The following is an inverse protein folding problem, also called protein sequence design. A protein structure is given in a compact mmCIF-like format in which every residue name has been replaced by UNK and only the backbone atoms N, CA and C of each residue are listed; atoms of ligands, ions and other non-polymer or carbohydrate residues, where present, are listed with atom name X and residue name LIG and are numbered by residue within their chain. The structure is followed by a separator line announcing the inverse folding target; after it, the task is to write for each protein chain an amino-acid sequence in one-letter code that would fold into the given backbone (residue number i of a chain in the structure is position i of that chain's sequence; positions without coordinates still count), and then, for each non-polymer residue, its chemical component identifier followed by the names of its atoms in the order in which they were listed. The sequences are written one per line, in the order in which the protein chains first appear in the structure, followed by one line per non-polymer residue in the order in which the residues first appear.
data_IF_672001923955
#
_entry.id   IF_672001923955
#
_cell.length_a   1.000
_cell.length_b   1.000
_cell.length_c   1.000
_cell.angle_alpha   90.00
_cell.angle_beta   90.00
_cell.angle_gamma   90.00
#
_symmetry.space_group_name_H-M   'P 1'
#
loop_
_entity.id
_entity.type
_entity.pdbx_description
1 polymer ?
#
# COMPACT_ATOMS: atom_id res chain seq x y z
N UNK A 1 -40.97 -44.19 20.32
CA UNK A 1 -40.27 -44.76 19.43
C UNK A 1 -39.27 -43.89 18.81
N UNK A 2 -37.96 -43.84 18.84
CA UNK A 2 -36.71 -43.53 18.44
C UNK A 2 -36.44 -44.05 16.80
N UNK A 3 -37.21 -42.86 16.03
CA UNK A 3 -36.60 -43.24 14.50
C UNK A 3 -34.73 -42.87 14.41
N UNK A 4 -33.96 -43.90 14.69
CA UNK A 4 -32.51 -43.46 14.48
C UNK A 4 -32.16 -42.97 12.98
N UNK A 5 -32.27 -41.93 12.70
CA UNK A 5 -31.34 -41.64 11.25
C UNK A 5 -30.85 -42.26 10.69
N UNK A 6 -30.52 -42.88 9.97
CA UNK A 6 -29.82 -43.32 8.52
C UNK A 6 -29.24 -42.49 7.91
N UNK A 7 -27.72 -42.01 8.22
CA UNK A 7 -26.91 -41.15 7.50
C UNK A 7 -26.41 -41.73 5.89
N UNK A 8 -26.69 -43.27 5.35
CA UNK A 8 -27.09 -43.69 4.40
C UNK A 8 -28.21 -43.61 3.45
N UNK A 9 -29.35 -42.87 3.97
CA UNK A 9 -30.34 -42.13 2.77
C UNK A 9 -30.62 -40.84 2.00
N UNK A 10 -29.82 -40.17 2.30
CA UNK A 10 -29.27 -38.63 1.90
C UNK A 10 -28.32 -38.10 1.56
N UNK A 11 -27.58 -38.65 0.52
CA UNK A 11 -26.33 -38.47 0.11
C UNK A 11 -26.46 -36.84 0.14
N UNK A 12 -27.05 -36.79 -1.04
CA UNK A 12 -27.69 -35.42 -1.29
C UNK A 12 -28.04 -34.16 -1.11
N UNK A 13 -28.84 -34.28 0.31
CA UNK A 13 -29.01 -33.61 1.35
C UNK A 13 -28.14 -33.46 2.00
N UNK A 14 -27.11 -34.00 2.69
CA UNK A 14 -25.97 -33.58 3.38
C UNK A 14 -24.46 -33.03 2.46
N UNK A 15 -24.83 -33.55 1.01
CA UNK A 15 -23.67 -32.53 0.30
C UNK A 15 -24.33 -31.36 -0.10
N UNK A 16 -25.77 -30.51 -0.03
CA UNK A 16 -26.35 -29.65 -0.23
C UNK A 16 -25.97 -28.89 1.07
N UNK A 17 -26.52 -29.25 2.13
CA UNK A 17 -26.22 -29.15 3.96
C UNK A 17 -24.70 -28.53 3.58
N UNK A 18 -23.93 -29.37 3.58
CA UNK A 18 -22.02 -29.11 3.47
C UNK A 18 -22.11 -27.94 2.30
N UNK A 19 -22.69 -28.06 1.26
CA UNK A 19 -22.37 -26.92 0.52
C UNK A 19 -23.15 -25.18 0.94
N UNK A 20 -24.11 -25.45 1.98
CA UNK A 20 -24.60 -23.95 1.95
C UNK A 20 -23.97 -23.98 3.53
N UNK A 21 -23.24 -24.63 4.40
CA UNK A 21 -22.61 -24.24 5.35
C UNK A 21 -21.25 -23.72 5.04
N UNK A 22 -20.63 -24.15 3.76
CA UNK A 22 -19.31 -23.47 3.46
C UNK A 22 -19.46 -22.66 2.33
N UNK A 23 -20.80 -22.38 1.22
CA UNK A 23 -20.91 -20.99 0.98
C UNK A 23 -21.42 -19.95 2.13
N UNK A 24 -21.57 -19.80 3.16
CA UNK A 24 -21.93 -18.94 4.39
C UNK A 24 -20.98 -18.97 4.97
N UNK A 25 -19.68 -19.72 4.58
CA UNK A 25 -18.65 -18.80 5.63
C UNK A 25 -18.19 -17.25 5.08
N UNK A 26 -18.12 -16.47 6.44
CA UNK A 26 -17.63 -15.33 5.95
C UNK A 26 -16.63 -15.37 4.93
N UNK A 27 -16.22 -15.02 3.67
CA UNK A 27 -15.15 -14.44 3.16
C UNK A 27 -14.21 -13.72 3.77
N UNK A 28 -13.38 -13.39 4.82
CA UNK A 28 -12.31 -12.90 5.09
C UNK A 28 -12.01 -12.40 3.96
N UNK A 29 -12.28 -11.23 3.30
CA UNK A 29 -11.45 -10.51 2.32
C UNK A 29 -11.37 -8.98 2.94
N UNK A 30 -9.68 -8.95 2.41
CA UNK A 30 -9.24 -7.79 2.55
C UNK A 30 -9.69 -6.56 1.66
N UNK A 31 -10.36 -5.49 2.98
CA UNK A 31 -10.94 -4.41 2.12
C UNK A 31 -10.43 -3.59 1.59
N UNK A 32 -10.47 -3.29 0.31
CA UNK A 32 -9.56 -2.31 -0.72
C UNK A 32 -10.27 -1.25 -1.20
N UNK A 33 -9.22 0.12 -1.21
CA UNK A 33 -10.42 1.01 -2.13
C UNK A 33 -9.45 1.50 -3.12
N UNK A 34 -9.97 1.94 -4.14
CA UNK A 34 -8.92 2.82 -5.21
C UNK A 34 -9.26 4.40 -5.00
N UNK A 35 -8.28 5.10 -5.25
CA UNK A 35 -8.03 6.36 -5.39
C UNK A 35 -8.10 6.45 -7.01
N UNK A 36 -9.05 6.89 -7.92
CA UNK A 36 -8.89 6.91 -9.43
C UNK A 36 -9.27 7.69 -9.61
N UNK A 37 -8.75 9.31 -9.45
CA UNK A 37 -8.75 10.52 -10.04
C UNK A 37 -7.90 11.23 -10.55
N UNK A 38 -7.94 11.85 -11.82
CA UNK A 38 -6.71 12.48 -12.31
C UNK A 38 -5.65 11.58 -13.31
N UNK A 39 -4.23 11.78 -13.26
CA UNK A 39 -3.45 10.72 -13.90
C UNK A 39 -2.70 9.81 -12.57
N UNK A 40 -3.02 9.77 -11.46
CA UNK A 40 -2.88 9.27 -10.77
C UNK A 40 -3.20 8.27 -10.01
N UNK A 41 -2.98 7.04 -9.90
CA UNK A 41 -4.48 5.60 -9.41
C UNK A 41 -3.31 5.23 -8.51
N UNK A 42 -4.31 5.09 -7.33
CA UNK A 42 -3.58 3.74 -6.40
C UNK A 42 -4.64 2.93 -5.84
N UNK A 43 -4.66 2.11 -5.17
CA UNK A 43 -5.32 1.16 -4.24
C UNK A 43 -4.94 1.14 -3.22
N UNK A 44 -5.42 1.13 -2.03
CA UNK A 44 -5.44 1.13 -0.90
C UNK A 44 -6.20 0.03 0.34
N UNK A 45 -5.15 -0.15 1.32
CA UNK A 45 -5.46 -1.40 1.95
C UNK A 45 -6.24 -0.63 3.50
N UNK A 46 -7.42 -1.53 3.69
CA UNK A 46 -7.83 -1.32 4.69
C UNK A 46 -7.28 -1.40 6.16
N UNK A 47 -6.40 -2.72 6.05
CA UNK A 47 -4.84 -2.35 6.56
C UNK A 47 -4.06 -1.75 6.91
N UNK A 48 -4.08 -0.84 6.35
CA UNK A 48 -3.40 0.29 6.65
C UNK A 48 -1.86 0.96 5.73
N UNK A 49 -1.50 -0.29 4.75
CA UNK A 49 -0.64 -0.29 4.01
C UNK A 49 -0.59 -0.99 2.65
N UNK A 50 -0.26 -0.92 1.66
CA UNK A 50 -0.35 -1.30 0.44
C UNK A 50 0.70 -2.77 -0.03
N UNK A 51 0.58 -3.82 0.99
CA UNK A 51 1.44 -4.89 0.48
C UNK A 51 1.75 -5.40 -0.58
N UNK A 52 3.03 -6.12 -1.07
CA UNK A 52 3.22 -7.06 -2.16
C UNK A 52 2.11 -7.83 -2.32
N UNK A 53 1.46 -8.42 -3.23
CA UNK A 53 0.25 -9.76 -3.22
C UNK A 53 -0.81 -9.33 -2.88
N UNK A 54 -1.20 -8.05 -2.45
CA UNK A 54 -2.24 -7.88 -1.30
C UNK A 54 -3.42 -8.23 -2.31
N UNK A 55 -4.40 -6.71 -3.02
CA UNK A 55 -5.48 -6.55 -3.85
C UNK A 55 -5.42 -7.33 -4.53
N UNK A 56 -4.82 -7.69 -5.20
CA UNK A 56 -4.84 -9.20 -6.23
C UNK A 56 -4.74 -10.58 -5.49
N UNK A 57 -4.31 -10.92 -4.70
CA UNK A 57 -3.87 -12.14 -4.37
C UNK A 57 -2.72 -13.17 -4.98
N UNK A 58 -2.26 -12.24 -5.79
CA UNK A 58 -1.71 -12.91 -7.56
C UNK A 58 -0.23 -12.94 -7.10
N UNK A 59 0.73 -14.34 -6.52
CA UNK A 59 1.92 -14.40 -6.65
C UNK A 59 2.61 -13.99 -8.27
N UNK A 60 1.97 -14.38 -8.80
CA UNK A 60 1.82 -14.05 -10.70
C UNK A 60 2.22 -12.68 -11.18
N UNK A 61 1.79 -12.04 -10.21
CA UNK A 61 1.37 -10.33 -10.79
C UNK A 61 2.18 -9.30 -9.41
N UNK A 62 3.23 -9.15 -9.21
CA UNK A 62 3.77 -8.66 -7.78
C UNK A 62 3.73 -7.13 -8.21
N UNK A 63 3.15 -6.35 -9.44
CA UNK A 63 3.45 -4.71 -9.37
C UNK A 63 1.43 -4.45 -9.42
N UNK A 64 1.33 -3.81 -8.47
CA UNK A 64 -0.21 -3.31 -8.47
C UNK A 64 -0.03 -2.23 -7.47
N UNK A 65 -0.94 -1.31 -8.21
CA UNK A 65 -0.78 0.24 -8.06
C UNK A 65 0.29 1.09 -8.04
N UNK A 66 -0.03 2.48 -7.59
CA UNK A 66 0.90 3.28 -7.99
C UNK A 66 0.64 4.21 -9.79
N UNK A 67 -0.03 3.52 -10.19
CA UNK A 67 0.09 3.53 -11.60
C UNK A 67 0.00 5.61 -12.73
N UNK A 68 1.20 5.19 -13.23
CA UNK A 68 0.86 6.86 -13.74
C UNK A 68 1.69 6.86 -14.90
N UNK A 69 1.18 7.28 -16.10
CA UNK A 69 -0.52 8.16 -16.43
C UNK A 69 -1.29 6.90 -16.30
N UNK A 70 -2.40 6.99 -15.66
CA UNK A 70 -3.39 5.74 -14.90
C UNK A 70 -4.27 6.15 -15.52
N UNK A 71 -4.15 6.23 -17.35
CA UNK A 71 -5.16 5.90 -18.02
C UNK A 71 -4.39 5.02 -19.22
N UNK A 72 -3.23 4.81 -18.95
CA UNK A 72 -2.76 3.62 -19.89
C UNK A 72 -2.58 2.54 -19.17
N UNK A 73 -2.82 1.14 -19.46
CA UNK A 73 -2.54 0.03 -19.33
C UNK A 73 -1.28 -0.23 -18.76
N UNK A 74 -1.01 -0.75 -17.45
CA UNK A 74 0.59 -1.52 -16.96
C UNK A 74 0.96 -0.16 -16.56
N UNK A 75 1.02 0.75 -16.17
CA UNK A 75 1.70 2.20 -15.39
C UNK A 75 2.11 1.92 -14.09
N UNK A 76 1.52 0.73 -13.23
CA UNK A 76 2.23 -0.10 -11.99
C UNK A 76 3.21 0.26 -11.83
N UNK A 77 3.68 1.02 -10.51
CA UNK A 77 5.02 1.82 -10.16
C UNK A 77 5.61 0.46 -9.09
N UNK A 78 4.65 0.15 -8.41
CA UNK A 78 4.76 -0.29 -7.05
C UNK A 78 4.76 -1.48 -6.78
N UNK A 79 5.88 -2.19 -6.45
CA UNK A 79 5.94 -3.99 -6.15
C UNK A 79 5.21 -4.07 -4.25
N UNK A 80 6.02 -3.28 -3.24
CA UNK A 80 5.25 -3.43 -2.37
C UNK A 80 5.47 -2.06 -1.64
N UNK A 81 4.27 -1.58 -0.38
CA UNK A 81 4.54 -1.08 0.38
C UNK A 81 4.77 -1.59 2.15
N UNK A 82 5.43 -1.03 3.05
CA UNK A 82 5.26 -1.93 4.35
C UNK A 82 5.13 -0.88 5.57
N UNK A 83 4.51 -0.53 6.31
CA UNK A 83 4.70 -0.23 7.83
C UNK A 83 4.59 -1.28 8.74
N UNK A 84 6.04 -0.59 9.95
CA UNK A 84 6.23 -1.70 10.79
C UNK A 84 6.50 -0.59 12.03
N UNK A 85 5.72 -1.29 13.32
CA UNK A 85 5.82 -0.19 14.45
C UNK A 85 6.57 -0.93 15.50
N UNK A 86 7.63 -0.45 16.21
CA UNK A 86 8.92 -1.41 17.15
C UNK A 86 8.62 -0.01 18.43
N UNK A 87 8.94 -0.83 19.27
CA UNK A 87 8.70 -0.15 20.83
C UNK A 87 9.54 -1.15 22.05
N UNK A 88 10.02 -0.84 22.72
CA UNK A 88 10.91 -1.14 24.13
C UNK A 88 10.09 -1.77 25.09
N UNK A 89 10.53 -2.72 25.76
CA UNK A 89 9.72 -2.77 27.07
C UNK A 89 8.19 -2.92 27.46
N UNK A 90 7.60 -3.45 26.27
CA UNK A 90 6.31 -4.16 25.81
C UNK A 90 5.79 -5.27 26.75
N UNK A 91 4.97 -4.55 27.86
CA UNK A 91 4.06 -5.79 28.39
C UNK A 91 2.92 -6.25 27.74
N UNK A 92 3.13 -7.13 27.01
CA UNK A 92 2.45 -7.70 26.10
C UNK A 92 1.46 -9.21 27.15
N UNK A 93 -0.19 -8.19 26.70
CA UNK A 93 -1.38 -8.80 27.68
C UNK A 93 -1.99 -10.18 27.01
N UNK A 94 -1.27 -10.47 26.17
CA UNK A 94 -1.67 -12.03 25.66
C UNK A 94 -0.44 -13.40 25.55
N UNK A 95 0.37 -12.69 25.62
CA UNK A 95 1.90 -13.57 26.56
C UNK A 95 1.78 -13.71 28.22
N UNK A 96 1.04 -12.79 28.68
CA UNK A 96 1.38 -12.50 29.92
C UNK A 96 3.00 -12.01 30.55
N UNK A 97 3.91 -11.72 29.76
CA UNK A 97 5.52 -11.24 30.31
C UNK A 97 5.91 -9.79 29.64
N UNK A 98 7.08 -9.86 30.14
CA UNK A 98 7.44 -8.33 29.24
C UNK A 98 8.37 -8.94 28.44
N UNK A 99 8.01 -8.19 27.02
CA UNK A 99 9.32 -8.13 25.84
C UNK A 99 9.86 -7.37 25.92
N UNK A 100 12.09 -7.34 25.60
CA UNK A 100 12.63 -6.14 25.62
C UNK A 100 12.01 -5.43 23.76
N UNK A 101 11.37 -5.83 23.08
CA UNK A 101 11.25 -5.85 21.92
C UNK A 101 10.12 -6.34 21.66
N UNK A 102 8.72 -5.08 21.19
CA UNK A 102 8.08 -5.58 20.31
C UNK A 102 7.70 -4.76 19.14
N UNK A 103 7.36 -5.70 17.70
CA UNK A 103 7.46 -5.09 16.69
C UNK A 103 5.99 -5.86 15.74
N UNK A 104 5.55 -4.88 15.30
CA UNK A 104 4.17 -5.29 14.59
C UNK A 104 4.18 -4.54 13.24
N UNK A 105 3.83 -5.38 12.33
CA UNK A 105 4.12 -5.02 10.76
C UNK A 105 2.68 -5.13 10.06
N UNK A 106 2.52 -4.51 8.51
CA UNK A 106 1.97 -4.78 7.78
C UNK A 106 2.83 -4.74 6.36
N UNK A 107 2.92 -5.81 6.01
CA UNK A 107 3.95 -5.98 4.91
C UNK A 107 4.99 -6.75 5.33
N UNK A 108 5.81 -6.94 4.20
CA UNK A 108 5.92 -6.66 2.14
C UNK A 108 4.67 -7.56 1.71
N UNK A 109 4.72 -8.93 2.40
CA UNK A 109 3.28 -9.71 2.05
C UNK A 109 2.86 -10.27 2.48
N UNK A 110 2.62 -10.00 4.30
CA UNK A 110 1.94 -10.43 4.85
C UNK A 110 1.05 -9.36 5.66
N UNK A 111 -0.29 -9.30 5.97
CA UNK A 111 -1.01 -8.47 6.69
C UNK A 111 -1.76 -9.52 7.66
N UNK A 112 -2.08 -9.16 8.97
CA UNK A 112 -2.76 -10.10 9.77
C UNK A 112 -4.01 -8.84 10.65
N UNK A 113 -4.93 -8.90 9.58
CA UNK A 113 -5.75 -8.34 10.13
C UNK A 113 -6.61 -8.70 11.71
N UNK A 114 -6.47 -9.41 11.96
CA UNK A 114 -7.56 -10.04 13.30
C UNK A 114 -6.78 -10.23 14.70
N UNK A 115 -5.13 -9.85 14.53
CA UNK A 115 -4.47 -9.99 15.32
C UNK A 115 -2.92 -9.06 15.68
N UNK A 116 -2.87 -8.62 14.60
CA UNK A 116 -1.58 -7.42 14.66
C UNK A 116 -1.81 -5.80 14.12
N UNK A 117 -2.64 -5.86 12.70
CA UNK A 117 -2.99 -4.90 12.35
C UNK A 117 -4.94 -4.94 11.83
N UNK A 118 -5.41 -4.31 13.41
CA UNK A 118 -6.57 -4.86 12.80
C UNK A 118 -7.62 -3.73 12.65
N UNK A 119 -8.08 -3.59 11.42
CA UNK A 119 -9.10 -2.42 10.75
C UNK A 119 -10.55 -1.99 11.39
N UNK A 120 -10.17 -1.15 11.78
CA UNK A 120 -11.79 -0.58 12.37
C UNK A 120 -12.85 0.73 11.67
N UNK A 121 -12.09 1.38 10.59
CA UNK A 121 -12.79 2.08 9.33
C UNK A 121 -12.32 2.77 8.01
N UNK A 122 -12.60 2.13 7.21
CA UNK A 122 -11.89 2.30 5.89
C UNK A 122 -12.95 2.98 4.86
N UNK A 123 -12.95 4.76 4.45
CA UNK A 123 -14.38 5.20 4.04
C UNK A 123 -13.21 5.83 2.90
N UNK A 124 -14.21 5.92 2.02
CA UNK A 124 -13.57 6.97 0.84
C UNK A 124 -14.47 7.94 0.33
N UNK A 125 -14.24 9.40 0.90
CA UNK A 125 -14.57 10.45 0.62
C UNK A 125 -14.31 11.19 -0.52
N UNK A 126 -15.42 11.98 -1.18
CA UNK A 126 -15.10 12.13 -2.99
C UNK A 126 -15.59 13.84 -2.50
N UNK A 127 -14.99 14.92 -3.05
CA UNK A 127 -15.95 15.95 -2.96
C UNK A 127 -17.02 16.42 -4.40
N UNK A 128 -16.80 15.34 -5.07
CA UNK A 128 -18.29 15.21 -6.60
C UNK A 128 -18.17 13.40 -6.15
N UNK A 129 -19.09 13.10 -6.67
CA UNK A 129 -19.34 11.69 -7.16
C UNK A 129 -18.10 11.23 -8.93
N UNK A 130 -17.98 10.29 -8.66
CA UNK A 130 -16.59 9.76 -10.24
C UNK A 130 -17.97 10.47 -11.73
N UNK A 131 -17.19 11.05 -12.19
CA UNK A 131 -18.12 10.83 -13.82
C UNK A 131 -18.22 10.27 -14.58
N UNK A 132 -19.42 9.68 -15.45
CA UNK A 132 -19.57 8.57 -15.97
C UNK A 132 -19.57 9.09 -17.51
N UNK A 133 -18.41 8.30 -18.06
CA UNK A 133 -18.01 8.60 -19.69
C UNK A 133 -18.64 7.92 -19.83
N UNK A 134 -19.24 7.64 -20.89
CA UNK A 134 -19.20 6.20 -21.99
C UNK A 134 -19.21 6.83 -23.44
N UNK A 135 -18.64 6.43 -24.14
CA UNK A 135 -18.54 6.76 -25.74
C UNK A 135 -19.52 4.91 -26.16
N UNK A 136 -20.35 5.22 -26.72
CA UNK A 136 -20.95 4.09 -27.46
C UNK A 136 -21.53 3.33 -26.54
N UNK A 137 -21.83 3.71 -25.34
CA UNK A 137 -22.48 2.74 -24.35
C UNK A 137 -21.50 2.00 -23.50
N UNK A 138 -20.17 2.60 -24.14
CA UNK A 138 -18.88 1.84 -23.64
C UNK A 138 -18.15 2.51 -22.39
N UNK A 139 -17.89 2.33 -21.18
CA UNK A 139 -16.91 3.24 -20.24
C UNK A 139 -15.62 3.68 -20.72
N UNK A 140 -15.88 4.93 -20.80
CA UNK A 140 -14.72 5.60 -21.50
C UNK A 140 -13.39 5.83 -20.98
N UNK A 141 -13.37 4.74 -19.57
CA UNK A 141 -12.27 4.93 -18.49
C UNK A 141 -12.68 4.09 -17.58
N UNK A 142 -11.46 3.38 -16.73
CA UNK A 142 -12.18 2.40 -15.45
C UNK A 142 -12.54 3.03 -14.48
N UNK A 143 -12.97 3.95 -14.07
CA UNK A 143 -13.61 4.96 -12.56
C UNK A 143 -14.77 4.63 -12.52
N UNK A 144 -15.50 4.34 -13.00
CA UNK A 144 -16.63 3.13 -12.65
C UNK A 144 -16.74 2.13 -11.93
N UNK A 145 -15.80 1.29 -12.39
CA UNK A 145 -14.78 0.18 -11.93
C UNK A 145 -14.77 0.25 -10.59
N UNK A 146 -13.73 1.65 -10.38
CA UNK A 146 -13.00 1.71 -9.30
C UNK A 146 -12.99 2.68 -8.09
N UNK A 147 -13.52 3.79 -8.80
CA UNK A 147 -13.55 4.88 -7.77
C UNK A 147 -15.21 4.42 -6.83
N UNK A 148 -15.44 3.50 -6.22
CA UNK A 148 -16.51 3.15 -5.93
C UNK A 148 -16.74 3.42 -4.79
N UNK A 149 -18.23 3.44 -3.87
CA UNK A 149 -18.57 3.33 -2.94
C UNK A 149 -17.98 5.06 -2.24
N UNK A 150 -18.15 5.56 -2.79
CA UNK A 150 -17.88 7.01 -2.42
C UNK A 150 -18.62 8.20 -1.55
N UNK A 151 -18.29 8.10 -0.67
CA UNK A 151 -19.22 9.19 0.12
C UNK A 151 -19.09 10.83 -0.30
N UNK A 152 -20.11 11.34 -1.05
CA UNK A 152 -19.73 12.83 -1.28
C UNK A 152 -19.96 13.90 -0.29
N UNK A 153 -19.12 14.47 -0.15
CA UNK A 153 -18.60 15.80 1.03
C UNK A 153 -18.01 16.94 -0.22
N UNK A 154 -19.34 18.15 -0.28
CA UNK A 154 -18.44 19.05 -1.45
C UNK A 154 -17.68 19.85 -0.60
N UNK A 155 -17.93 19.86 0.49
CA UNK A 155 -16.87 20.45 1.40
C UNK A 155 -15.68 19.95 1.74
N UNK A 156 -15.07 18.90 1.26
CA UNK A 156 -14.07 18.36 0.90
C UNK A 156 -12.37 19.47 0.11
N UNK A 157 -11.58 19.85 0.81
CA UNK A 157 -10.27 20.70 0.09
C UNK A 157 -9.82 19.68 -0.89
N UNK A 158 -9.94 18.70 -1.06
CA UNK A 158 -9.17 17.78 -2.54
C UNK A 158 -10.36 16.74 -3.15
N UNK A 159 -10.07 16.14 -4.07
CA UNK A 159 -10.68 15.44 -4.87
C UNK A 159 -11.67 14.35 -4.23
N UNK A 160 -10.36 13.53 -4.09
CA UNK A 160 -10.96 12.49 -3.02
C UNK A 160 -10.38 12.19 -1.56
N UNK A 161 -10.27 11.96 -0.39
CA UNK A 161 -10.32 11.70 0.68
C UNK A 161 -10.42 10.14 1.42
N UNK A 162 -9.44 9.61 1.10
CA UNK A 162 -9.57 7.84 2.04
C UNK A 162 -9.42 7.99 3.65
N UNK A 163 -10.01 8.28 4.16
CA UNK A 163 -10.12 7.75 5.96
C UNK A 163 -9.77 6.83 6.47
N UNK A 164 -8.70 6.03 7.01
CA UNK A 164 -8.44 4.92 7.50
C UNK A 164 -7.95 4.86 9.16
N UNK A 165 -8.52 3.83 9.54
CA UNK A 165 -8.43 4.19 11.40
C UNK A 165 -8.33 2.02 11.37
N UNK A 166 -6.92 2.45 12.18
CA UNK A 166 -6.46 0.97 11.84
C UNK A 166 -6.08 0.73 13.63
N UNK A 167 -6.21 -0.69 14.63
CA UNK A 167 -5.72 -0.58 15.17
C UNK A 167 -4.65 -1.94 15.04
N UNK A 168 -3.60 -1.66 16.45
CA UNK A 168 -2.56 -2.83 16.41
C UNK A 168 -2.06 -3.02 17.63
N UNK A 169 -1.80 -4.52 17.79
CA UNK A 169 -1.89 -5.42 18.75
C UNK A 169 -0.78 -4.59 19.50
N UNK A 170 0.23 -3.56 19.29
CA UNK A 170 0.72 -2.83 20.17
C UNK A 170 0.37 -1.70 21.30
N UNK A 171 -1.12 -1.73 20.72
CA UNK A 171 -1.86 -1.01 21.57
C UNK A 171 -1.70 0.75 20.83
N UNK A 172 -1.27 0.74 19.63
CA UNK A 172 -1.15 2.19 18.98
C UNK A 172 -2.55 1.99 17.84
N UNK A 173 -3.47 3.08 17.75
CA UNK A 173 -4.56 3.17 16.79
C UNK A 173 -3.47 4.09 15.88
N UNK A 174 -3.91 3.64 14.74
CA UNK A 174 -3.34 4.59 13.29
C UNK A 174 -4.46 4.88 12.57
N UNK A 175 -4.67 6.52 13.19
CA UNK A 175 -5.63 7.31 12.00
C UNK A 175 -4.62 7.69 10.87
N UNK A 176 -4.89 7.08 9.43
CA UNK A 176 -4.31 7.25 8.12
C UNK A 176 -5.10 8.15 6.98
N UNK A 177 -4.72 9.30 6.87
CA UNK A 177 -6.07 10.00 5.48
C UNK A 177 -4.88 9.88 4.94
N UNK A 178 -5.60 9.81 3.31
CA UNK A 178 -5.07 10.19 2.66
C UNK A 178 -5.97 11.12 1.00
N UNK A 179 -5.03 12.10 1.09
CA UNK A 179 -5.67 13.09 0.38
C UNK A 179 -5.08 12.94 -1.16
N UNK A 180 -6.05 13.16 -2.17
CA UNK A 180 -5.71 12.91 -3.88
C UNK A 180 -6.32 14.39 -4.09
N UNK A 181 -4.93 15.01 -4.64
CA UNK A 181 -5.19 16.39 -4.96
C UNK A 181 -4.55 16.23 -7.18
N UNK A 182 -5.60 16.62 -7.99
CA UNK A 182 -5.95 16.66 -8.86
C UNK A 182 -6.14 17.74 -9.81
N UNK A 183 -5.24 18.62 -9.82
CA UNK A 183 -5.51 20.22 -10.48
C UNK A 183 -4.40 20.65 -11.63
N UNK A 184 -4.69 21.59 -12.32
CA UNK A 184 -3.74 22.23 -13.53
C UNK A 184 -2.37 22.61 -13.01
N UNK A 185 -2.32 23.13 -12.07
CA UNK A 185 -0.81 23.68 -11.69
C UNK A 185 -0.06 23.20 -11.07
N UNK A 186 -0.23 21.70 -10.44
CA UNK A 186 0.80 21.00 -9.96
C UNK A 186 0.07 19.11 -10.53
N UNK A 187 -0.46 19.60 -11.58
CA UNK A 187 -1.06 17.84 -11.66
C UNK A 187 -1.52 16.63 -10.67
N UNK A 188 -0.72 15.85 -10.13
CA UNK A 188 -1.90 14.57 -9.68
C UNK A 188 -0.89 14.46 -8.18
N UNK A 189 -0.78 14.48 -7.24
CA UNK A 189 0.07 14.17 -6.13
C UNK A 189 -1.09 13.25 -4.90
N UNK A 190 -0.53 12.59 -3.87
CA UNK A 190 -1.10 12.34 -2.63
C UNK A 190 -0.58 12.86 -2.00
N UNK A 191 -1.29 13.31 -0.63
CA UNK A 191 -0.51 13.39 0.25
C UNK A 191 -1.22 13.22 1.36
N UNK A 192 -0.18 12.46 2.67
CA UNK A 192 -0.43 11.29 3.44
C UNK A 192 -0.15 11.94 4.71
N UNK A 193 -1.51 11.61 6.12
CA UNK A 193 -1.51 12.17 7.41
C UNK A 193 -1.84 11.38 7.85
N UNK A 194 -0.81 10.92 8.70
CA UNK A 194 -0.86 9.70 9.89
C UNK A 194 -0.80 10.26 11.36
N UNK A 195 -1.68 10.17 11.92
CA UNK A 195 -1.86 10.37 13.17
C UNK A 195 -1.24 8.51 14.17
N UNK A 196 -0.93 9.00 14.78
CA UNK A 196 -0.41 7.54 15.77
C UNK A 196 -0.74 8.32 16.96
N UNK A 197 -1.91 7.01 17.47
CA UNK A 197 -2.26 7.52 19.45
C UNK A 197 -2.25 5.99 20.08
N UNK A 198 -1.43 5.99 21.26
CA UNK A 198 -1.48 5.33 22.18
C UNK A 198 -2.81 5.23 23.25
N UNK A 199 -3.88 4.10 22.26
CA UNK A 199 -4.48 4.03 22.72
C UNK A 199 -5.12 2.52 23.75
N UNK A 200 -4.24 1.81 23.92
CA UNK A 200 -3.70 0.57 24.58
C UNK A 200 -4.81 -0.67 23.65
N UNK A 201 -5.28 -0.09 23.04
CA UNK A 201 -6.16 -1.33 22.61
C UNK A 201 -5.38 -2.36 21.60
N UNK A 202 -5.21 -3.71 22.36
CA UNK A 202 -3.72 -4.78 21.52
C UNK A 202 -5.10 -5.86 20.81
N UNK A 203 -6.51 -5.97 20.92
CA UNK A 203 -6.94 -7.31 20.17
C UNK A 203 -8.67 -6.87 19.40
N UNK A 204 -8.94 -7.69 18.82
CA UNK A 204 -9.86 -7.16 17.72
C UNK A 204 -11.43 -7.07 18.93
N UNK A 205 -11.30 -7.38 20.23
CA UNK A 205 -12.44 -7.61 21.12
C UNK A 205 -12.38 -6.64 22.01
N UNK A 206 -11.44 -5.51 21.36
CA UNK A 206 -11.52 -3.89 21.93
C UNK A 206 -10.67 -4.43 23.26
N UNK A 207 -10.36 -4.79 23.87
CA UNK A 207 -9.47 -5.02 25.38
C UNK A 207 -8.26 -3.97 25.27
N UNK A 208 -8.16 -3.31 26.52
CA UNK A 208 -7.60 -2.20 26.57
C UNK A 208 -5.79 -2.46 27.58
N UNK A 209 -5.04 -2.56 27.65
CA UNK A 209 -3.89 -2.11 28.05
C UNK A 209 -3.24 -1.06 28.35
N UNK A 210 -3.60 -0.27 29.18
CA UNK A 210 -2.41 0.92 29.11
C UNK A 210 -1.53 0.76 29.71
N UNK A 211 -0.30 1.32 28.89
CA UNK A 211 1.31 1.24 29.35
C UNK A 211 1.95 1.97 28.49
N UNK A 212 2.75 3.29 28.97
CA UNK A 212 3.41 3.91 28.33
C UNK A 212 4.42 2.76 27.16
N UNK A 213 4.87 3.37 25.83
CA UNK A 213 6.06 2.63 25.06
C UNK A 213 7.12 3.45 25.25
N UNK A 214 7.88 2.51 25.61
CA UNK A 214 9.42 3.18 25.50
C UNK A 214 10.31 3.17 23.70
N UNK A 215 10.44 4.61 23.52
CA UNK A 215 11.57 4.68 22.18
C UNK A 215 10.88 3.97 20.94
N UNK A 216 9.31 4.38 20.60
CA UNK A 216 8.62 4.05 19.48
C UNK A 216 9.46 4.23 18.28
N UNK A 217 9.44 3.78 17.48
CA UNK A 217 10.14 3.48 16.03
C UNK A 217 8.36 3.50 15.00
N UNK A 218 8.45 4.18 13.90
CA UNK A 218 7.49 4.03 12.62
C UNK A 218 8.79 3.33 11.59
N UNK A 219 8.54 2.46 11.22
CA UNK A 219 9.23 2.40 10.04
C UNK A 219 8.21 2.47 8.63
N UNK A 220 8.77 3.15 7.36
CA UNK A 220 7.84 2.51 5.95
C UNK A 220 8.45 2.35 5.41
N UNK A 221 8.83 1.34 4.66
CA UNK A 221 9.26 0.36 3.43
C UNK A 221 8.54 0.81 2.26
N UNK A 222 9.53 1.27 1.28
CA UNK A 222 8.60 1.48 -0.12
C UNK A 222 9.44 0.81 -1.06
N UNK A 223 9.01 -0.14 -2.32
CA UNK A 223 9.40 -0.71 -2.47
C UNK A 223 8.93 -0.81 -4.27
N UNK A 224 9.98 0.02 -4.80
CA UNK A 224 9.28 0.35 -6.43
C UNK A 224 10.00 -0.62 -7.40
N UNK A 225 9.11 -0.83 -8.41
CA UNK A 225 9.13 -1.50 -9.82
C UNK A 225 8.53 -0.88 -10.61
N UNK A 226 9.45 0.22 -11.37
CA UNK A 226 9.55 0.94 -12.33
C UNK A 226 8.83 0.34 -13.30
N UNK A 227 7.53 0.54 -13.60
CA UNK A 227 6.61 0.28 -14.88
C UNK A 227 6.77 -0.95 -15.08
N UNK A 228 5.44 -1.63 -14.86
CA UNK A 228 5.11 -2.88 -14.87
C UNK A 228 5.07 -3.30 -16.46
N UNK A 229 4.46 -1.63 -17.44
CA UNK A 229 4.32 -2.05 -19.14
C UNK A 229 5.01 -3.12 -19.48
N UNK A 230 6.86 -2.83 -18.74
CA UNK A 230 8.03 -3.56 -19.85
C UNK A 230 8.35 -4.95 -19.64
N UNK A 231 7.81 -5.04 -18.33
CA UNK A 231 8.15 -6.06 -17.82
C UNK A 231 6.86 -7.71 -18.05
N UNK A 232 6.97 -8.47 -17.35
CA UNK A 232 6.74 -9.90 -18.04
C UNK A 232 4.83 -9.87 -18.15
N UNK A 233 3.93 -8.36 -17.26
CA UNK A 233 2.78 -8.34 -16.95
C UNK A 233 2.41 -7.57 -18.25
N UNK A 234 3.48 -7.04 -18.84
CA UNK A 234 2.86 -5.94 -20.33
C UNK A 234 3.28 -6.76 -21.31
N UNK A 235 4.22 -6.03 -21.97
CA UNK A 235 4.67 -6.27 -23.15
C UNK A 235 6.31 -7.51 -23.06
N UNK A 236 7.11 -7.63 -21.78
CA UNK A 236 7.85 -8.61 -21.87
C UNK A 236 9.22 -8.55 -22.79
N UNK A 237 9.16 -7.15 -22.55
CA UNK A 237 10.94 -6.78 -23.27
C UNK A 237 11.63 -6.70 -22.27
N UNK A 238 11.46 -6.14 -20.49
CA UNK A 238 12.17 -6.87 -19.97
C UNK A 238 12.60 -7.81 -18.96
N UNK A 239 13.85 -8.04 -18.43
CA UNK A 239 13.47 -9.14 -17.19
C UNK A 239 12.74 -9.63 -16.57
N UNK A 240 12.19 -10.94 -16.08
CA UNK A 240 11.12 -10.75 -15.31
C UNK A 240 11.22 -10.01 -13.85
N UNK A 241 12.70 -10.29 -13.80
CA UNK A 241 13.03 -9.95 -12.22
C UNK A 241 12.85 -8.26 -11.92
N UNK A 242 12.99 -7.68 -13.12
CA UNK A 242 12.77 -6.18 -12.92
C UNK A 242 11.09 -5.85 -12.14
N UNK A 243 10.73 -6.61 -12.48
CA UNK A 243 8.82 -6.50 -12.40
C UNK A 243 8.86 -6.70 -10.37
N UNK A 244 9.77 -7.27 -9.53
CA UNK A 244 9.58 -6.74 -8.46
C UNK A 244 11.06 -5.91 -7.86
N UNK A 245 11.41 -5.23 -8.68
CA UNK A 245 12.31 -3.73 -8.72
C UNK A 245 13.70 -4.14 -8.36
N UNK A 246 14.21 -5.61 -8.87
CA UNK A 246 15.65 -5.96 -8.91
C UNK A 246 16.69 -4.99 -9.17
N UNK A 247 16.39 -4.29 -9.99
CA UNK A 247 17.20 -3.27 -10.42
C UNK A 247 17.14 -2.10 -10.21
N UNK A 248 16.02 -1.72 -9.77
CA UNK A 248 15.52 -0.37 -9.00
C UNK A 248 16.85 0.11 -7.87
N UNK A 249 17.07 1.59 -8.74
CA UNK A 249 17.87 2.33 -8.02
C UNK A 249 16.93 3.44 -7.33
N UNK A 250 17.36 3.64 -6.14
CA UNK A 250 16.56 4.19 -5.28
C UNK A 250 17.70 5.46 -4.57
N UNK A 251 17.37 6.64 -4.37
CA UNK A 251 17.67 8.12 -4.55
C UNK A 251 17.47 8.27 -2.98
N UNK A 252 18.14 9.09 -2.39
CA UNK A 252 17.74 9.29 -0.93
C UNK A 252 18.28 11.38 -0.79
N UNK A 253 17.19 12.15 -0.49
CA UNK A 253 17.75 13.17 -0.71
C UNK A 253 17.39 13.89 1.00
N UNK A 254 18.30 14.29 1.86
CA UNK A 254 18.03 14.39 3.38
C UNK A 254 19.01 15.55 3.46
N UNK A 255 18.52 16.48 4.62
CA UNK A 255 19.25 17.78 5.12
C UNK A 255 20.80 17.87 5.58
N UNK A 256 20.76 16.24 6.23
CA UNK A 256 22.14 15.61 6.62
C UNK A 256 22.64 15.67 5.36
N UNK A 257 23.08 15.92 4.54
CA UNK A 257 23.85 15.71 3.23
C UNK A 257 23.70 16.53 2.46
N UNK A 258 22.94 17.86 2.79
CA UNK A 258 23.08 19.28 1.92
C UNK A 258 22.05 19.46 1.34
N UNK A 259 20.98 18.80 0.90
CA UNK A 259 19.53 18.70 0.71
C UNK A 259 18.57 19.55 1.33
N UNK A 260 17.56 20.13 0.73
CA UNK A 260 16.48 20.96 0.94
C UNK A 260 15.27 20.28 1.46
N UNK A 261 15.50 18.87 1.20
CA UNK A 261 14.11 18.31 1.39
C UNK A 261 14.73 16.80 1.95
N UNK A 262 13.30 15.92 2.67
CA UNK A 262 13.28 14.83 3.01
C UNK A 262 12.70 13.95 1.87
N UNK A 263 13.26 13.22 1.10
CA UNK A 263 12.69 12.89 0.07
C UNK A 263 13.84 11.06 -0.46
N UNK A 264 12.65 10.25 -0.56
CA UNK A 264 13.22 9.15 -1.64
C UNK A 264 12.31 8.82 -2.92
N UNK A 265 13.16 9.02 -4.12
CA UNK A 265 12.26 7.90 -5.41
C UNK A 265 13.98 7.45 -6.08
N UNK A 266 12.88 6.57 -7.05
CA UNK A 266 13.40 5.49 -8.11
C UNK A 266 13.65 5.95 -9.24
N UNK A 267 13.84 5.10 -9.65
CA UNK A 267 14.33 4.85 -11.05
C UNK A 267 14.54 3.75 -11.96
N UNK A 268 14.47 3.31 -12.79
CA UNK A 268 14.59 1.86 -13.68
C UNK A 268 15.75 2.30 -13.94
N UNK A 269 17.36 1.19 -13.17
CA UNK A 269 18.16 1.48 -13.54
C UNK A 269 18.89 -0.01 -14.55
N UNK A 270 20.56 -0.27 -13.98
CA UNK A 270 21.02 -1.57 -14.93
C UNK A 270 20.62 -2.75 -14.97
N UNK A 271 20.43 -3.64 -15.49
CA UNK A 271 20.10 -4.81 -15.48
C UNK A 271 21.10 -5.83 -16.17
N UNK A 272 21.59 -6.47 -15.74
CA UNK A 272 22.28 -8.06 -16.49
C UNK A 272 22.11 -8.49 -17.60
N UNK A 273 20.95 -8.74 -17.53
CA UNK A 273 20.34 -9.55 -17.91
C UNK A 273 19.33 -8.61 -19.96
N UNK A 274 19.82 -7.63 -19.71
CA UNK A 274 19.53 -6.88 -20.73
C UNK A 274 20.25 -6.42 -21.55
N UNK A 275 19.78 -6.15 -22.85
CA UNK A 275 21.02 -5.94 -23.76
C UNK A 275 21.34 -4.50 -24.25
N UNK A 276 22.09 -4.32 -23.52
CA UNK A 276 22.67 -2.43 -23.49
C UNK A 276 22.46 -2.27 -22.59
N UNK A 277 22.13 -0.76 -22.33
CA UNK A 277 21.49 0.34 -21.27
C UNK A 277 20.25 0.14 -21.34
N UNK A 278 20.22 -0.36 -20.29
CA UNK A 278 18.20 -0.26 -20.10
C UNK A 278 17.96 0.74 -19.05
N UNK A 279 18.88 2.00 -18.61
CA UNK A 279 17.93 3.16 -18.24
C UNK A 279 16.71 3.74 -19.16
N UNK A 280 15.58 3.78 -18.06
CA UNK A 280 14.06 4.05 -18.66
C UNK A 280 13.02 2.62 -19.51
N UNK A 281 13.47 1.36 -19.77
CA UNK A 281 13.40 0.19 -20.17
C UNK A 281 13.05 0.62 -22.20
N UNK A 282 14.13 1.05 -22.98
CA UNK A 282 14.00 1.41 -24.30
C UNK A 282 13.59 0.17 -24.64
N UNK A 283 12.47 0.21 -25.34
CA UNK A 283 12.57 -1.29 -26.27
C UNK A 283 13.07 -1.20 -28.04
N UNK A 284 13.94 -2.09 -27.68
CA UNK A 284 15.01 -2.32 -28.64
C UNK A 284 15.32 -3.38 -29.77
N UNK A 285 14.00 -4.34 -29.07
CA UNK A 285 14.91 -5.32 -29.77
C UNK A 285 14.24 -5.86 -31.56
N UNK A 286 14.17 -7.04 -32.24
CA UNK A 286 14.22 -7.08 -33.58
C UNK A 286 12.65 -6.27 -33.92
N UNK A 287 11.83 -5.77 -33.07
CA UNK A 287 10.81 -4.69 -33.38
C UNK A 287 10.78 -3.70 -32.46
N UNK A 288 11.89 -3.09 -32.62
CA UNK A 288 11.80 -2.08 -31.17
C UNK A 288 11.61 -0.93 -31.52
N UNK A 289 10.70 0.07 -31.20
CA UNK A 289 10.55 1.48 -31.27
C UNK A 289 11.47 2.37 -30.87
N UNK A 290 12.36 1.80 -29.71
CA UNK A 290 12.88 3.30 -28.98
C UNK A 290 12.10 3.22 -27.66
N UNK A 291 10.83 3.15 -27.40
CA UNK A 291 9.85 4.06 -26.47
C UNK A 291 10.63 3.85 -25.29
N UNK A 292 10.42 4.51 -24.50
CA UNK A 292 10.84 4.20 -23.01
C UNK A 292 9.45 3.33 -22.05
N UNK A 293 9.55 2.22 -21.53
CA UNK A 293 8.69 1.43 -21.41
C UNK A 293 8.29 2.02 -19.81
N UNK A 294 9.68 2.06 -18.69
CA UNK A 294 9.97 2.64 -17.70
C UNK A 294 10.59 4.17 -17.06
N UNK A 295 9.63 5.31 -18.27
CA UNK A 295 10.59 6.50 -17.76
C UNK A 295 9.51 7.08 -16.53
N UNK A 296 9.23 6.18 -15.57
CA UNK A 296 8.31 6.75 -14.52
C UNK A 296 9.25 7.17 -13.30
N UNK A 297 9.39 8.00 -12.73
CA UNK A 297 10.24 8.39 -11.56
C UNK A 297 9.71 8.26 -10.22
N UNK A 298 8.74 7.61 -9.59
CA UNK A 298 8.41 6.88 -8.25
C UNK A 298 9.01 7.72 -6.50
N UNK A 299 8.10 8.11 -5.98
CA UNK A 299 8.66 8.67 -4.73
C UNK A 299 8.05 9.10 -3.77
N UNK A 300 8.67 9.67 -2.40
CA UNK A 300 7.94 10.47 -1.58
C UNK A 300 8.53 11.21 -0.79
N UNK A 301 7.92 12.45 -0.32
CA UNK A 301 8.44 13.37 0.20
C UNK A 301 7.84 13.55 1.50
N UNK A 302 8.83 14.06 2.60
CA UNK A 302 8.06 14.05 3.75
C UNK A 302 8.38 15.65 4.06
N UNK A 303 6.88 16.23 4.18
CA UNK A 303 6.45 17.07 4.43
C UNK A 303 6.72 17.37 5.92
N UNK A 304 6.97 17.03 6.66
CA UNK A 304 6.55 16.90 8.43
C UNK A 304 6.64 15.68 9.15
N UNK A 305 7.05 16.03 10.21
CA UNK A 305 7.32 14.64 11.50
C UNK A 305 6.99 15.06 12.85
N UNK A 306 6.10 15.15 13.25
CA UNK A 306 6.10 15.49 15.30
C UNK A 306 7.61 15.36 15.71
N UNK A 307 8.06 15.66 16.41
CA UNK A 307 8.96 15.30 17.45
C UNK A 307 8.92 14.18 18.49
N UNK A 308 7.64 14.39 18.94
CA UNK A 308 6.98 13.62 19.79
C UNK A 308 5.58 13.81 19.57
N UNK A 309 4.97 13.11 21.09
CA UNK A 309 3.41 13.29 21.37
C UNK A 309 3.14 14.67 21.68
N UNK A 310 3.83 14.92 22.29
CA UNK A 310 3.83 16.56 23.03
C UNK A 310 4.56 17.52 22.61
N UNK A 311 5.17 17.30 21.28
CA UNK A 311 6.12 18.63 20.62
C UNK A 311 5.54 18.46 18.63
N UNK A 312 5.12 19.13 18.72
CA UNK A 312 4.51 19.23 17.28
C UNK A 312 5.48 20.06 16.08
N UNK A 313 6.73 20.08 16.68
CA UNK A 313 7.76 20.65 15.83
C UNK A 313 8.11 19.97 14.91
N UNK A 314 8.31 20.24 13.76
CA UNK A 314 9.41 19.11 12.63
C UNK A 314 10.47 18.53 13.28
N UNK A 315 10.78 17.27 13.01
CA UNK A 315 11.87 16.30 13.64
C UNK A 315 12.40 16.44 11.80
N UNK A 316 13.29 16.75 11.60
CA UNK A 316 14.38 16.72 10.15
C UNK A 316 15.01 15.29 10.43
N UNK A 317 15.28 14.58 11.29
CA UNK A 317 15.82 13.07 12.07
C UNK A 317 14.87 11.96 11.47
N UNK A 318 13.18 12.49 11.21
CA UNK A 318 12.09 11.74 11.11
C UNK A 318 11.75 11.63 9.44
N UNK A 319 10.80 10.57 9.33
CA UNK A 319 10.81 9.36 9.89
C UNK A 319 12.02 8.59 9.58
N UNK A 320 12.36 7.62 10.67
CA UNK A 320 14.10 6.93 10.20
C UNK A 320 13.63 5.89 9.47
N UNK A 321 13.65 6.36 7.80
CA UNK A 321 13.51 5.45 6.88
C UNK A 321 14.39 4.44 6.67
N UNK A 322 15.88 5.11 6.62
CA UNK A 322 16.77 4.37 5.26
C UNK A 322 18.15 5.44 6.07
N UNK A 323 18.82 4.38 5.94
CA UNK A 323 20.33 5.01 5.82
C UNK A 323 20.96 5.06 4.75
N UNK A 324 21.10 6.40 3.97
CA UNK A 324 22.13 6.81 2.68
C UNK A 324 22.35 5.57 2.43
N UNK A 325 22.13 4.81 0.80
CA UNK A 325 22.89 4.12 -0.14
C UNK A 325 22.48 5.10 -1.50
N UNK A 326 23.48 5.81 -1.57
CA UNK A 326 23.63 6.48 -2.89
C UNK A 326 23.63 6.27 -3.86
N UNK A 327 23.37 6.33 -4.87
CA UNK A 327 23.32 5.53 -6.07
C UNK A 327 25.17 5.88 -7.31
N UNK A 328 25.59 7.33 -6.68
CA UNK A 328 26.43 7.54 -6.79
C UNK A 328 27.83 7.33 -6.05
N UNK A 329 27.08 7.01 -4.99
CA UNK A 329 28.72 6.36 -3.97
C UNK A 329 29.82 5.52 -4.26
N UNK A 330 30.61 5.93 -4.55
CA UNK A 330 31.68 4.96 -4.78
C UNK A 330 31.46 3.76 -3.79
N UNK A 331 31.76 2.80 -4.82
CA UNK A 331 31.35 1.46 -4.19
C UNK A 331 32.80 0.84 -3.59
N UNK A 332 32.82 1.17 -2.05
CA UNK A 332 34.01 1.09 -1.70
C UNK A 332 34.52 -0.26 -1.13
#
# INVERSE_FOLDING_TARGET
MRKTFSMKKYPAIILLTILMIVLSLPLQADDTKWIAVGQLHNWFSSGGCEIEVGRRHEVRDQQDGFQYPALYSSQDMQAAKSLWFGAKKYNDPVAEKEFSYKVVHCGPRILNETSEFIPQDFTLYGKFAHPEVLVNGVPGSQTIYRDIDVVVDETLPTDRMLHNVVNTSMGITMTRKIYAISQSYHNNYFIYDFEFKNTGIYDIDGNVKNQDLEDVIFFFQYRWAVCKYMGSYGLNYAPQDATWGKNTVNEVLHPDYGDRYRASYAYHGLHSQFEGDNIGAPNIGTSGTGFLGAAQIPGVVTIHADKSASDPNDDPQQPKHQIPIYSDADIT
#
